data_IF_400491239777
#
_entry.id   IF_400491239777
#
_cell.length_a   1.000
_cell.length_b   1.000
_cell.length_c   1.000
_cell.angle_alpha   90.00
_cell.angle_beta   90.00
_cell.angle_gamma   90.00
#
_symmetry.space_group_name_H-M   'P 1'
#
loop_
_entity.id
_entity.type
_entity.pdbx_description
1 polymer ?
#
# COMPACT_ATOMS: atom_id res chain seq x y z
N UNK A 1 11.28 14.15 -21.63
CA UNK A 1 9.87 13.79 -20.72
C UNK A 1 9.33 12.73 -21.68
N UNK A 2 8.81 11.75 -21.08
CA UNK A 2 7.56 10.49 -21.39
C UNK A 2 6.58 10.88 -21.92
N UNK A 3 6.39 10.75 -23.19
CA UNK A 3 4.92 11.09 -23.29
C UNK A 3 3.60 9.58 -22.66
N UNK A 4 4.36 8.36 -22.11
CA UNK A 4 3.47 7.78 -21.80
C UNK A 4 3.66 7.62 -20.10
N UNK A 5 4.49 9.03 -19.40
CA UNK A 5 4.05 8.92 -17.72
C UNK A 5 2.80 9.59 -17.66
N UNK A 6 2.31 9.10 -17.10
CA UNK A 6 1.04 9.82 -16.39
C UNK A 6 1.55 10.73 -15.56
N UNK A 7 0.63 11.75 -15.33
CA UNK A 7 0.85 13.24 -14.74
C UNK A 7 1.30 13.09 -13.68
N UNK A 8 0.94 12.19 -12.75
CA UNK A 8 1.13 11.59 -11.34
C UNK A 8 2.44 11.54 -11.10
N UNK A 9 3.77 11.63 -12.22
CA UNK A 9 4.87 11.52 -11.74
C UNK A 9 5.61 12.74 -11.61
N UNK A 10 5.13 13.87 -12.04
CA UNK A 10 5.60 15.23 -11.51
C UNK A 10 5.16 15.63 -10.74
N UNK A 11 4.90 14.77 -9.34
CA UNK A 11 5.02 15.68 -8.27
C UNK A 11 6.11 15.87 -7.30
N UNK A 12 6.68 16.75 -7.79
CA UNK A 12 8.07 18.34 -7.22
C UNK A 12 7.09 18.76 -6.65
N UNK A 13 6.90 18.32 -5.28
CA UNK A 13 5.67 18.95 -4.34
C UNK A 13 5.71 18.36 -3.60
N UNK A 14 6.17 19.12 -2.03
CA UNK A 14 5.39 18.81 -0.40
C UNK A 14 4.34 17.69 -0.42
N UNK A 15 3.30 17.90 -1.53
CA UNK A 15 2.10 16.67 -1.30
C UNK A 15 2.46 15.38 -0.98
N UNK A 16 3.81 15.15 -1.60
CA UNK A 16 3.79 13.49 -1.62
C UNK A 16 3.56 12.62 -0.87
N UNK A 17 3.52 13.30 0.54
CA UNK A 17 3.00 12.37 1.98
C UNK A 17 1.74 12.42 1.65
N UNK A 18 0.71 12.66 1.04
CA UNK A 18 -0.89 12.38 1.24
C UNK A 18 -0.79 10.81 0.43
N UNK A 19 -0.77 9.66 1.09
CA UNK A 19 -0.91 8.51 1.03
C UNK A 19 -2.65 7.66 1.49
N UNK A 20 -3.48 7.32 0.63
CA UNK A 20 -4.62 6.94 1.36
C UNK A 20 -4.95 5.51 1.56
N UNK A 21 -3.31 5.28 1.86
CA UNK A 21 -3.55 3.83 2.46
C UNK A 21 -2.87 4.28 3.68
N UNK A 22 -3.17 3.36 4.65
CA UNK A 22 -2.06 3.46 5.99
C UNK A 22 -2.09 2.19 6.24
N UNK A 23 -1.13 2.02 7.70
CA UNK A 23 -0.52 0.84 8.32
C UNK A 23 -2.09 0.04 8.40
N UNK A 24 -2.49 -1.66 8.58
CA UNK A 24 -3.27 -2.17 8.88
C UNK A 24 -4.32 -2.01 8.16
N UNK A 25 -4.15 -1.52 7.15
CA UNK A 25 -5.44 -1.39 6.08
C UNK A 25 -5.71 -2.99 5.06
N UNK A 26 -6.56 -3.01 4.67
CA UNK A 26 -6.69 -4.10 4.08
C UNK A 26 -6.90 -3.93 2.75
N UNK A 27 -5.79 -3.89 1.76
CA UNK A 27 -5.64 -3.82 0.19
C UNK A 27 -5.63 -4.82 -0.64
N UNK A 28 -5.93 -4.82 -2.01
CA UNK A 28 -5.87 -5.67 -3.09
C UNK A 28 -4.96 -5.51 -3.85
N UNK A 29 -4.56 -5.98 -4.45
CA UNK A 29 -3.09 -6.16 -5.93
C UNK A 29 -4.25 -6.07 -6.90
N UNK A 30 -4.14 -5.15 -8.21
CA UNK A 30 -4.60 -4.93 -8.78
C UNK A 30 -4.18 -5.55 -10.14
N UNK A 31 -2.68 -5.38 -9.97
CA UNK A 31 -1.61 -5.88 -11.29
C UNK A 31 -0.50 -6.38 -10.77
N UNK A 32 0.08 -7.34 -11.21
CA UNK A 32 0.86 -8.28 -11.17
C UNK A 32 1.28 -9.30 -11.08
N UNK A 33 2.45 -10.13 -10.49
CA UNK A 33 2.41 -11.59 -9.99
C UNK A 33 0.99 -11.73 -9.18
N UNK A 34 1.21 -11.21 -7.91
CA UNK A 34 -0.30 -11.68 -7.08
C UNK A 34 -1.39 -10.80 -7.60
N UNK A 35 -1.92 -10.77 -8.89
CA UNK A 35 -3.08 -9.71 -9.33
C UNK A 35 -4.14 -10.32 -8.18
N UNK A 36 -5.17 -10.30 -7.83
CA UNK A 36 -6.37 -10.55 -6.81
C UNK A 36 -6.32 -10.70 -5.79
N UNK A 37 -4.73 -11.08 -5.24
CA UNK A 37 -4.81 -11.45 -3.68
C UNK A 37 -5.10 -9.67 -2.83
N UNK A 38 -5.39 -10.31 -1.78
CA UNK A 38 -5.26 -9.73 -0.28
C UNK A 38 -4.55 -9.69 0.44
N UNK A 39 -4.51 -8.53 1.25
CA UNK A 39 -3.21 -8.47 2.03
C UNK A 39 -3.26 -7.38 3.53
N UNK A 40 -2.59 -7.19 4.22
CA UNK A 40 -3.04 -6.22 5.65
C UNK A 40 -2.00 -5.16 5.47
N UNK A 41 -1.78 -4.67 5.05
CA UNK A 41 -0.40 -3.29 4.79
C UNK A 41 0.44 -3.13 5.96
N UNK A 42 1.58 -3.64 5.81
CA UNK A 42 2.77 -3.82 7.45
C UNK A 42 3.18 -2.83 7.24
N UNK A 43 3.90 -2.02 6.41
CA UNK A 43 4.74 -0.71 6.55
C UNK A 43 3.77 0.42 4.87
N UNK A 44 3.86 1.39 5.06
CA UNK A 44 3.99 2.59 4.41
C UNK A 44 5.38 3.56 4.07
N UNK A 45 5.78 3.54 2.86
CA UNK A 45 6.71 4.46 2.48
C UNK A 45 6.32 5.66 1.69
N UNK A 46 5.98 6.62 1.86
CA UNK A 46 5.33 7.56 1.59
C UNK A 46 6.54 8.17 0.20
N UNK A 47 7.48 8.54 0.97
CA UNK A 47 8.39 9.06 -0.13
C UNK A 47 8.66 8.41 -1.17
N UNK A 48 8.65 7.42 -1.25
CA UNK A 48 8.83 6.23 -2.37
C UNK A 48 7.70 6.07 -2.96
N UNK A 49 6.56 6.40 -2.21
CA UNK A 49 5.07 6.10 -3.11
C UNK A 49 4.98 4.11 -2.82
N UNK A 50 5.79 3.47 -2.41
CA UNK A 50 5.51 1.97 -1.65
C UNK A 50 5.01 1.85 -0.64
N UNK A 51 4.15 0.25 -0.78
CA UNK A 51 3.71 0.21 0.85
C UNK A 51 4.39 -1.31 0.54
N UNK A 52 4.64 -2.07 1.64
CA UNK A 52 4.56 -3.41 2.18
C UNK A 52 3.43 -4.36 2.55
N UNK A 53 3.14 -5.27 1.88
CA UNK A 53 1.47 -5.93 2.25
C UNK A 53 1.91 -6.89 2.58
N UNK A 54 1.50 -7.94 3.57
CA UNK A 54 1.65 -9.25 4.30
C UNK A 54 1.19 -10.46 3.44
N UNK A 55 2.30 -11.29 3.19
CA UNK A 55 2.49 -12.07 1.68
C UNK A 55 1.97 -11.79 0.42
N UNK A 56 2.09 -10.76 0.29
CA UNK A 56 2.68 -10.29 -1.08
C UNK A 56 3.67 -9.89 -1.60
N UNK A 57 3.71 -10.18 -2.74
CA UNK A 57 5.46 -10.03 -3.34
C UNK A 57 6.50 -10.43 -2.61
N UNK A 58 6.52 -11.84 -2.13
CA UNK A 58 7.38 -12.28 -1.35
C UNK A 58 8.31 -12.29 -1.97
N UNK A 59 9.50 -12.42 -1.79
CA UNK A 59 11.38 -12.63 -2.31
C UNK A 59 12.30 -12.63 -1.18
N UNK A 60 12.17 -14.06 -2.11
CA UNK A 60 13.79 -14.77 -1.53
C UNK A 60 15.38 -13.82 -1.34
N UNK A 61 15.44 -13.88 -0.37
CA UNK A 61 16.95 -13.00 -0.09
C UNK A 61 18.19 -13.71 0.07
N UNK A 62 19.30 -13.74 -0.32
CA UNK A 62 20.20 -14.43 -0.14
C UNK A 62 20.95 -13.62 1.26
N UNK A 63 21.10 -14.13 2.57
CA UNK A 63 22.12 -12.63 3.74
C UNK A 63 22.99 -13.66 3.78
N UNK A 64 24.18 -12.95 3.61
CA UNK A 64 25.43 -13.77 4.02
C UNK A 64 25.31 -13.31 6.02
N UNK A 65 26.27 -14.33 6.48
CA UNK A 65 25.98 -14.14 7.84
C UNK A 65 27.10 -13.11 7.90
N UNK A 66 26.89 -11.69 8.99
CA UNK A 66 28.07 -10.95 9.09
C UNK A 66 28.61 -10.63 10.53
N UNK A 67 28.09 -11.39 11.16
CA UNK A 67 28.43 -11.95 12.53
C UNK A 67 28.60 -13.59 12.95
N UNK A 68 29.66 -13.92 13.78
CA UNK A 68 29.77 -15.43 13.82
C UNK A 68 28.37 -15.36 15.09
N UNK A 69 27.85 -16.44 14.59
CA UNK A 69 26.58 -16.82 14.96
C UNK A 69 25.19 -16.55 14.28
N UNK A 70 25.21 -15.58 13.56
CA UNK A 70 24.14 -15.41 12.49
C UNK A 70 24.31 -16.86 11.35
N UNK A 71 23.03 -17.05 10.96
CA UNK A 71 22.98 -18.26 10.08
C UNK A 71 22.66 -17.43 9.04
N UNK A 72 23.52 -17.38 8.01
CA UNK A 72 23.34 -16.99 6.83
C UNK A 72 22.24 -18.10 5.90
N UNK A 73 21.49 -17.45 5.17
CA UNK A 73 20.50 -17.83 4.38
C UNK A 73 19.52 -17.10 3.60
N UNK A 74 18.51 -18.19 3.38
CA UNK A 74 17.57 -17.25 2.28
C UNK A 74 16.46 -17.22 3.02
N UNK A 75 15.97 -15.78 3.08
CA UNK A 75 15.29 -15.32 3.92
C UNK A 75 14.23 -14.81 3.06
N UNK A 76 12.76 -15.26 3.14
CA UNK A 76 11.68 -14.91 2.51
C UNK A 76 11.39 -13.50 2.97
N UNK A 77 11.58 -12.25 2.43
CA UNK A 77 10.42 -11.16 2.77
C UNK A 77 9.81 -10.65 1.74
N UNK A 78 8.62 -9.67 2.47
CA UNK A 78 8.27 -9.25 1.46
C UNK A 78 8.47 -7.76 1.15
N UNK A 79 8.51 -7.95 -0.43
CA UNK A 79 9.30 -6.88 -1.11
C UNK A 79 8.04 -5.24 -1.20
N UNK A 80 8.57 -4.26 -1.35
CA UNK A 80 7.84 -3.12 -1.55
C UNK A 80 6.71 -3.45 -2.74
N UNK A 81 5.83 -2.51 -2.96
CA UNK A 81 5.35 -2.46 -4.11
C UNK A 81 4.37 -1.31 -4.35
N UNK A 82 4.34 -0.62 -5.54
CA UNK A 82 3.39 0.79 -6.14
C UNK A 82 2.49 0.50 -5.08
N UNK A 83 2.26 1.81 -4.54
CA UNK A 83 1.07 2.41 -4.15
C UNK A 83 -0.36 2.28 -5.13
N UNK A 84 0.18 2.71 -6.16
CA UNK A 84 -0.66 2.50 -7.37
C UNK A 84 -1.73 1.27 -8.01
N UNK A 85 -0.25 0.20 -7.61
CA UNK A 85 -0.86 -0.81 -8.01
C UNK A 85 -1.73 -2.00 -7.11
N UNK A 86 -2.34 -1.53 -6.06
CA UNK A 86 -3.23 -1.65 -5.13
C UNK A 86 -3.96 -0.91 -4.54
N UNK A 87 -4.91 -1.43 -4.20
CA UNK A 87 -6.47 -1.19 -4.14
C UNK A 87 -7.14 -1.12 -2.75
N UNK A 88 -7.27 -0.08 -2.24
CA UNK A 88 -8.02 -0.32 -0.39
C UNK A 88 -9.45 -1.04 -0.58
N UNK A 89 -9.11 -2.01 0.33
CA UNK A 89 -10.75 -3.05 0.44
C UNK A 89 -11.04 -2.48 1.71
N UNK A 90 -12.88 -2.12 1.62
CA UNK A 90 -13.65 -1.92 2.63
C UNK A 90 -13.78 -3.25 3.23
N UNK A 91 -13.98 -2.81 4.75
CA UNK A 91 -13.67 -4.04 5.07
C UNK A 91 -15.33 -4.41 5.90
N UNK A 92 -15.96 -3.77 5.52
CA UNK A 92 -17.75 -4.13 5.83
C UNK A 92 -18.09 -4.62 4.06
N UNK A 93 -17.92 -4.40 3.01
CA UNK A 93 -18.70 -4.78 2.35
C UNK A 93 -17.40 -5.43 1.03
N UNK A 94 -15.95 -6.30 1.78
CA UNK A 94 -15.32 -6.57 0.52
C UNK A 94 -15.02 -6.27 -0.38
N UNK A 95 -15.10 -5.54 -0.76
CA UNK A 95 -15.07 -4.49 -2.07
C UNK A 95 -13.87 -3.50 -2.02
N UNK A 96 -13.10 -3.89 -3.11
CA UNK A 96 -12.12 -2.57 -3.37
C UNK A 96 -12.63 -1.21 -3.95
N UNK A 97 -12.50 -0.47 -3.29
CA UNK A 97 -13.24 0.74 -3.13
C UNK A 97 -11.85 2.27 -2.81
N UNK A 98 -12.19 3.06 -3.54
CA UNK A 98 -11.71 4.37 -3.21
C UNK A 98 -11.91 5.04 -2.02
N UNK A 99 -11.42 5.67 -1.08
CA UNK A 99 -11.82 6.18 0.55
C UNK A 99 -12.42 7.76 -0.22
N UNK A 100 -13.65 7.87 0.26
CA UNK A 100 -13.91 9.22 0.42
C UNK A 100 -13.60 9.78 1.74
N UNK A 101 -13.60 11.01 1.72
CA UNK A 101 -13.57 11.81 2.84
C UNK A 101 -15.13 12.72 3.49
N UNK A 102 -15.52 12.56 4.27
CA UNK A 102 -16.65 12.99 4.97
C UNK A 102 -16.41 14.08 6.07
N UNK A 103 -16.88 14.99 5.91
CA UNK A 103 -16.43 16.27 6.81
C UNK A 103 -17.48 15.99 8.14
N UNK A 104 -17.32 15.85 9.19
CA UNK A 104 -17.64 15.73 10.66
C UNK A 104 -18.59 17.46 11.04
N UNK A 105 -19.64 17.72 11.48
CA UNK A 105 -19.68 18.47 12.30
C UNK A 105 -18.58 18.55 13.18
N UNK A 106 -17.96 19.59 13.10
CA UNK A 106 -16.50 19.60 13.99
C UNK A 106 -15.33 19.40 13.31
N UNK A 107 -15.42 19.50 12.22
CA UNK A 107 -14.35 19.87 11.01
C UNK A 107 -13.47 18.98 11.21
N UNK A 108 -13.23 17.31 11.50
CA UNK A 108 -13.09 16.46 11.59
C UNK A 108 -13.16 15.63 10.21
N UNK A 109 -12.53 15.23 9.40
CA UNK A 109 -12.20 14.64 8.10
C UNK A 109 -12.27 13.06 8.69
N UNK A 110 -12.92 12.33 8.44
CA UNK A 110 -13.07 10.57 8.51
C UNK A 110 -13.37 10.22 7.18
N UNK A 111 -12.70 8.94 6.47
CA UNK A 111 -12.62 8.11 5.11
C UNK A 111 -13.87 7.05 5.47
N UNK A 112 -14.42 7.40 4.41
CA UNK A 112 -15.64 6.58 4.16
C UNK A 112 -15.64 5.58 2.85
N UNK A 113 -16.52 4.55 2.83
CA UNK A 113 -16.25 3.68 1.85
C UNK A 113 -17.36 4.24 0.52
N UNK A 114 -16.95 4.55 -0.22
CA UNK A 114 -18.26 5.31 -1.17
C UNK A 114 -19.34 4.11 -1.83
N UNK A 115 -18.75 3.00 -1.69
CA UNK A 115 -19.70 1.66 -2.12
C UNK A 115 -21.20 1.63 -1.14
N UNK A 116 -20.50 1.52 0.49
CA UNK A 116 -21.52 1.49 1.17
C UNK A 116 -21.52 2.29 2.28
N UNK A 117 -20.87 3.63 1.92
CA UNK A 117 -21.08 4.85 2.91
C UNK A 117 -20.59 4.06 4.44
N UNK A 118 -19.75 3.22 4.96
CA UNK A 118 -19.30 3.17 6.12
C UNK A 118 -17.66 4.27 6.55
N UNK A 119 -17.64 4.06 7.31
CA UNK A 119 -16.58 4.56 8.02
C UNK A 119 -15.09 3.79 8.20
N UNK A 120 -13.90 3.74 7.74
CA UNK A 120 -12.84 2.67 7.64
C UNK A 120 -11.78 3.34 8.08
#
# INVERSE_FOLDING_TARGET
SCPWLPKCCKGVGEDMNKMSIRKDDLVVVLSGKDKGKQGKVLEVMPKSGKVVVEKINVVSRHTKPRKQGEQGGILKKEAPIYACKVQRVCPKCNKPTRPAHKLLEGGKKVRVCKKCGAEI
#
